data_IF_764463946150
#
_entry.id   IF_764463946150
#
_cell.length_a   1.000
_cell.length_b   1.000
_cell.length_c   1.000
_cell.angle_alpha   90.00
_cell.angle_beta   90.00
_cell.angle_gamma   90.00
#
_symmetry.space_group_name_H-M   'P 1'
#
loop_
_entity.id
_entity.type
_entity.pdbx_description
1 polymer ?
#
# COMPACT_ATOMS: atom_id res chain seq x y z
N UNK A 1 13.41 -6.07 26.16
CA UNK A 1 12.80 -5.13 25.50
C UNK A 1 12.21 -5.55 24.55
N UNK A 2 10.61 -5.77 23.71
CA UNK A 2 10.43 -6.99 22.51
C UNK A 2 9.80 -5.14 21.99
N UNK A 3 10.59 -5.08 20.96
CA UNK A 3 10.39 -3.87 19.93
C UNK A 3 8.98 -4.69 19.64
N UNK A 4 7.79 -3.36 19.56
CA UNK A 4 6.87 -3.92 18.37
C UNK A 4 7.10 -3.94 17.34
N UNK A 5 6.75 -4.81 16.16
CA UNK A 5 6.70 -4.59 14.73
C UNK A 5 5.42 -3.90 14.28
N UNK A 6 5.67 -2.88 14.04
CA UNK A 6 4.61 -1.71 13.60
C UNK A 6 5.32 -1.18 11.99
N UNK A 7 4.26 -2.21 11.41
CA UNK A 7 4.24 -2.19 10.04
C UNK A 7 3.59 -0.94 9.55
N UNK A 8 4.35 -0.23 8.27
CA UNK A 8 3.67 1.24 8.00
C UNK A 8 3.32 0.75 6.49
N UNK A 9 1.80 1.33 6.31
CA UNK A 9 1.26 1.55 5.14
C UNK A 9 1.47 3.10 4.69
N UNK A 10 2.15 2.83 3.61
CA UNK A 10 2.69 4.20 2.42
C UNK A 10 1.89 4.52 1.68
N UNK A 11 0.84 4.98 1.80
CA UNK A 11 -0.41 5.31 0.76
C UNK A 11 0.48 6.20 -0.50
N UNK A 12 0.56 6.02 -1.57
CA UNK A 12 0.61 6.49 -2.73
C UNK A 12 -0.51 7.10 -3.58
N UNK A 13 -0.47 8.35 -3.82
CA UNK A 13 -1.36 8.84 -4.90
C UNK A 13 -1.18 7.99 -6.41
N UNK A 14 -2.36 7.66 -6.78
CA UNK A 14 -2.45 6.85 -8.68
C UNK A 14 -1.17 7.79 -9.14
N UNK A 15 -1.71 9.13 -9.97
CA UNK A 15 -1.20 9.75 -10.46
C UNK A 15 0.30 10.01 -10.77
N UNK A 16 0.72 10.66 -9.46
CA UNK A 16 1.94 11.23 -9.21
C UNK A 16 2.35 10.44 -7.51
N UNK A 17 2.80 9.46 -7.50
CA UNK A 17 3.43 8.30 -6.58
C UNK A 17 3.92 9.09 -5.81
N UNK A 18 4.99 9.41 -5.96
CA UNK A 18 6.59 10.06 -5.22
C UNK A 18 7.36 11.37 -5.87
N UNK A 19 6.92 11.96 -5.74
CA UNK A 19 7.39 13.62 -5.80
C UNK A 19 8.78 13.72 -5.28
N UNK A 20 9.47 14.66 -5.85
CA UNK A 20 10.98 15.21 -5.82
C UNK A 20 10.93 15.57 -4.16
N UNK A 21 9.91 16.37 -4.07
CA UNK A 21 9.72 17.19 -2.64
C UNK A 21 9.53 16.24 -1.88
N UNK A 22 9.33 15.09 -1.46
CA UNK A 22 9.38 14.93 -0.60
C UNK A 22 10.61 13.54 -0.24
N UNK A 23 11.76 13.90 -1.00
CA UNK A 23 12.92 13.48 -1.05
C UNK A 23 13.66 12.88 0.32
N UNK A 24 13.42 14.28 1.17
CA UNK A 24 14.07 14.58 2.58
C UNK A 24 13.24 13.55 3.35
N UNK A 25 11.99 13.64 3.35
CA UNK A 25 11.04 12.70 4.27
C UNK A 25 11.42 11.25 4.00
N UNK A 26 11.48 10.83 2.82
CA UNK A 26 11.84 9.24 2.11
C UNK A 26 13.20 8.95 3.12
N UNK A 27 14.17 10.06 2.46
CA UNK A 27 15.57 9.63 3.64
C UNK A 27 15.38 9.40 4.71
N UNK A 28 14.64 9.95 5.52
CA UNK A 28 14.51 9.87 6.94
C UNK A 28 14.06 9.01 7.31
N UNK A 29 12.70 8.56 6.29
CA UNK A 29 11.65 7.27 6.99
C UNK A 29 12.58 5.75 7.01
N UNK A 30 13.45 5.73 5.52
CA UNK A 30 13.91 4.63 4.23
C UNK A 30 15.17 4.58 5.22
N UNK A 31 16.11 5.44 5.36
CA UNK A 31 17.41 5.40 5.31
C UNK A 31 17.44 5.59 7.19
N UNK A 32 17.32 6.29 7.58
CA UNK A 32 17.30 6.80 9.18
C UNK A 32 16.96 6.54 9.95
N UNK A 33 15.40 6.04 9.89
CA UNK A 33 14.37 5.07 10.24
C UNK A 33 14.86 4.35 10.40
N UNK A 34 14.69 3.40 9.28
CA UNK A 34 15.54 1.82 8.22
C UNK A 34 13.95 1.39 8.44
N UNK A 35 13.00 1.82 8.18
CA UNK A 35 11.35 1.42 8.08
C UNK A 35 10.95 0.85 6.52
N UNK A 36 12.20 0.71 5.91
CA UNK A 36 11.46 0.20 4.20
C UNK A 36 11.41 -1.17 4.50
N UNK A 37 11.87 -2.32 5.36
CA UNK A 37 11.75 -3.34 5.14
C UNK A 37 10.67 -3.65 5.93
N UNK A 38 10.06 -2.81 6.40
CA UNK A 38 8.51 -3.10 6.98
C UNK A 38 7.16 -2.15 6.50
N UNK A 39 7.67 -1.55 5.34
CA UNK A 39 7.09 -0.84 4.75
C UNK A 39 6.26 -1.61 3.68
N UNK A 40 4.96 -1.33 3.40
CA UNK A 40 4.30 -1.64 1.92
C UNK A 40 3.48 -0.44 1.81
N UNK A 41 3.97 -0.03 0.26
CA UNK A 41 3.70 0.84 -0.75
C UNK A 41 1.66 0.63 -0.89
N UNK A 42 1.13 1.16 -1.03
CA UNK A 42 -0.04 1.04 -1.36
C UNK A 42 -1.00 2.45 -2.03
N UNK A 43 -0.75 1.75 -3.59
CA UNK A 43 -1.19 2.58 -4.41
C UNK A 43 -2.92 2.74 -4.29
N UNK A 44 -3.48 3.49 -4.16
CA UNK A 44 -4.86 3.68 -3.10
C UNK A 44 -5.98 3.80 -3.74
N UNK A 45 -5.81 4.39 -5.31
CA UNK A 45 -6.83 5.06 -5.96
C UNK A 45 -6.76 3.90 -7.06
N UNK A 46 -6.78 2.60 -7.45
CA UNK A 46 -6.12 2.38 -8.49
C UNK A 46 -6.78 2.12 -9.87
N UNK A 47 -8.42 2.61 -9.61
CA UNK A 47 -9.60 2.56 -10.49
C UNK A 47 -9.44 3.86 -11.50
N UNK A 48 -8.25 4.80 -10.66
CA UNK A 48 -8.02 5.81 -11.74
C UNK A 48 -7.39 5.75 -12.35
N UNK A 49 -6.39 4.43 -12.48
CA UNK A 49 -5.07 4.73 -13.57
C UNK A 49 -5.78 3.07 -14.44
N UNK A 50 -6.42 2.23 -14.11
CA UNK A 50 -6.78 1.34 -15.03
C UNK A 50 -8.29 0.33 -14.95
N UNK A 51 -8.69 0.16 -15.61
CA UNK A 51 -10.03 -0.66 -15.52
C UNK A 51 -10.06 -2.01 -14.70
N UNK A 52 -10.38 -1.69 -13.42
CA UNK A 52 -10.26 -2.51 -12.15
C UNK A 52 -11.39 -3.81 -12.18
N UNK A 53 -12.15 -3.61 -13.28
CA UNK A 53 -13.26 -4.76 -13.73
C UNK A 53 -12.46 -5.30 -14.65
N UNK A 54 -11.64 -5.22 -15.60
CA UNK A 54 -11.01 -5.76 -16.65
C UNK A 54 -9.56 -6.16 -15.74
N UNK A 55 -9.23 -7.52 -15.49
CA UNK A 55 -8.05 -8.09 -14.70
C UNK A 55 -6.99 -8.11 -15.68
N UNK A 56 -7.07 -7.98 -16.81
CA UNK A 56 -5.82 -7.95 -17.59
C UNK A 56 -5.28 -6.63 -17.85
N UNK A 57 -6.07 -5.62 -17.88
CA UNK A 57 -5.68 -4.10 -17.78
C UNK A 57 -5.48 -3.99 -16.12
N UNK A 58 -5.94 -4.52 -15.41
CA UNK A 58 -5.46 -4.11 -14.25
C UNK A 58 -4.09 -4.13 -13.80
N UNK A 59 -3.62 -5.54 -14.41
CA UNK A 59 -2.52 -6.17 -13.97
C UNK A 59 -1.54 -5.37 -15.01
N UNK A 60 -1.70 -5.28 -16.60
CA UNK A 60 -0.77 -4.77 -17.14
C UNK A 60 -0.30 -3.03 -16.24
N UNK A 61 -1.65 -2.48 -16.36
CA UNK A 61 -1.42 -1.19 -15.98
C UNK A 61 -0.18 -1.08 -14.67
N UNK A 62 -0.49 -2.00 -13.71
CA UNK A 62 -0.15 -2.15 -12.12
C UNK A 62 1.60 -2.33 -12.43
N UNK A 63 1.70 -3.43 -13.40
CA UNK A 63 3.29 -3.60 -13.91
C UNK A 63 4.16 -2.60 -13.88
N UNK A 64 3.52 -1.84 -14.99
CA UNK A 64 4.31 -0.28 -15.43
C UNK A 64 4.30 0.48 -14.46
N UNK A 65 3.07 0.65 -13.43
CA UNK A 65 3.21 1.56 -12.38
C UNK A 65 4.35 1.19 -11.08
N UNK A 66 4.21 -0.23 -10.99
CA UNK A 66 5.18 -0.62 -10.27
C UNK A 66 6.72 -0.40 -10.54
N UNK A 67 7.09 -0.37 -11.61
CA UNK A 67 8.29 -0.29 -12.09
C UNK A 67 8.40 0.94 -11.69
N UNK A 68 7.89 1.95 -11.99
CA UNK A 68 8.01 3.26 -12.32
C UNK A 68 8.13 3.72 -10.73
N UNK A 69 7.37 3.14 -9.43
CA UNK A 69 7.50 3.56 -7.97
C UNK A 69 9.30 2.68 -7.67
N UNK A 70 9.16 1.85 -8.08
CA UNK A 70 10.47 1.65 -8.32
C UNK A 70 12.02 2.22 -8.25
N UNK A 71 11.75 2.61 -9.49
CA UNK A 71 13.04 3.33 -10.35
C UNK A 71 13.22 4.62 -9.91
N UNK A 72 11.77 5.23 -9.18
CA UNK A 72 11.68 6.60 -8.39
C UNK A 72 12.21 6.32 -7.10
N UNK A 73 11.65 5.46 -6.61
CA UNK A 73 12.50 4.90 -4.81
C UNK A 73 13.66 5.17 -4.86
N UNK A 74 14.11 4.13 -6.14
CA UNK A 74 15.89 4.30 -6.35
C UNK A 74 16.14 5.42 -6.40
N UNK A 75 15.86 6.30 -7.31
CA UNK A 75 16.53 8.11 -7.75
C UNK A 75 16.87 8.66 -6.37
N UNK A 76 15.67 8.23 -5.54
CA UNK A 76 15.34 9.32 -4.44
C UNK A 76 16.46 8.65 -2.86
N UNK A 77 16.36 7.68 -2.52
CA UNK A 77 17.09 7.10 -1.75
C UNK A 77 18.11 6.13 -1.92
N UNK A 78 18.12 5.75 -3.41
CA UNK A 78 19.62 4.96 -3.97
C UNK A 78 19.58 3.52 -3.03
N UNK A 79 17.75 2.65 -3.72
CA UNK A 79 17.81 1.10 -3.19
C UNK A 79 19.08 0.03 -3.90
N UNK A 80 19.74 -0.32 -2.53
CA UNK A 80 20.10 -1.78 -3.49
C UNK A 80 19.74 -2.58 -3.95
N UNK A 81 20.15 -3.79 -5.00
CA UNK A 81 19.41 -4.62 -5.93
C UNK A 81 18.28 -5.44 -4.92
N UNK A 82 18.55 -5.90 -3.86
CA UNK A 82 18.05 -6.68 -2.29
C UNK A 82 17.29 -6.12 -2.56
N UNK A 83 17.25 -4.31 -1.58
CA UNK A 83 15.89 -3.74 -1.38
C UNK A 83 14.36 -3.81 -2.49
N UNK A 84 15.42 -3.53 -3.90
CA UNK A 84 14.47 -3.33 -4.95
C UNK A 84 13.72 -4.70 -5.38
N UNK A 85 14.05 -5.83 -4.67
CA UNK A 85 13.84 -6.76 -5.02
C UNK A 85 12.51 -7.49 -4.05
N UNK A 86 12.35 -6.58 -2.76
CA UNK A 86 12.20 -6.73 -1.56
C UNK A 86 11.17 -5.81 -1.21
N UNK A 87 10.74 -5.07 -2.38
CA UNK A 87 9.95 -3.69 -2.15
C UNK A 87 8.46 -4.35 -2.25
N UNK A 88 7.77 -4.08 -1.28
CA UNK A 88 6.38 -4.34 -0.84
C UNK A 88 5.28 -3.40 -2.15
N UNK A 89 4.90 -3.67 -3.14
CA UNK A 89 4.09 -2.62 -3.69
C UNK A 89 2.78 -3.46 -4.01
N UNK A 90 1.62 -2.32 -3.49
CA UNK A 90 0.48 -2.95 -4.06
C UNK A 90 -0.86 -2.02 -4.53
N UNK A 91 -1.35 -2.44 -5.31
CA UNK A 91 -2.57 -1.41 -6.18
C UNK A 91 -4.16 -1.98 -5.15
N UNK A 92 -4.73 -0.89 -4.94
CA UNK A 92 -5.68 -1.58 -4.49
C UNK A 92 -7.21 0.32 -5.12
N UNK A 93 -8.29 -0.33 -5.04
CA UNK A 93 -9.16 0.59 -5.08
C UNK A 93 -9.91 0.36 -3.97
N UNK A 94 -9.36 1.59 -3.07
CA UNK A 94 -9.90 1.55 -1.54
C UNK A 94 -11.58 2.14 -1.05
N UNK A 95 -11.98 2.93 -2.20
CA UNK A 95 -13.17 3.45 -2.53
C UNK A 95 -13.91 3.28 -4.79
N UNK A 96 -14.16 2.15 -5.15
CA UNK A 96 -13.99 1.95 -6.26
C UNK A 96 -14.92 3.15 -6.41
N UNK A 97 -14.76 3.58 -7.73
CA UNK A 97 -16.16 4.86 -8.81
C UNK A 97 -16.41 5.81 -7.78
N UNK A 98 -15.38 5.58 -6.33
CA UNK A 98 -16.24 6.98 -5.39
C UNK A 98 -17.48 6.88 -4.76
N UNK A 99 -18.11 5.58 -4.73
CA UNK A 99 -19.85 5.08 -4.41
C UNK A 99 -19.68 5.28 -2.97
N UNK A 100 -18.92 5.15 -2.17
CA UNK A 100 -18.65 5.15 -0.51
C UNK A 100 -19.19 4.55 0.05
N UNK A 101 -18.77 4.44 1.42
CA UNK A 101 -18.84 3.35 2.39
C UNK A 101 -20.38 2.64 2.08
N UNK A 102 -21.32 3.96 2.50
CA UNK A 102 -22.56 2.98 2.36
C UNK A 102 -23.33 2.19 1.62
N UNK A 103 -22.67 2.82 0.33
CA UNK A 103 -22.54 1.11 -0.68
C UNK A 103 -21.88 0.17 -0.49
N UNK A 104 -20.96 0.19 -0.46
CA UNK A 104 -19.83 -1.00 -0.17
C UNK A 104 -19.81 -1.85 0.99
N UNK A 105 -20.41 -1.18 2.21
CA UNK A 105 -21.34 -1.61 3.10
C UNK A 105 -22.00 -2.92 3.15
N UNK A 106 -23.05 -2.68 1.54
CA UNK A 106 -23.97 -3.34 1.16
C UNK A 106 -23.77 -4.22 0.07
N UNK A 107 -22.68 -3.91 -0.34
CA UNK A 107 -22.13 -4.88 -1.68
C UNK A 107 -20.54 -5.23 -1.44
N UNK A 108 -20.83 -6.27 0.01
CA UNK A 108 -19.17 -6.56 0.16
C UNK A 108 -18.14 -7.27 -0.91
N UNK A 109 -19.39 -8.61 -1.18
CA UNK A 109 -18.50 -9.47 -1.98
C UNK A 109 -18.20 -8.22 -3.43
N UNK A 110 -18.79 -7.72 -4.42
CA UNK A 110 -18.25 -6.62 -4.99
C UNK A 110 -17.20 -5.71 -4.90
N UNK A 111 -17.08 -5.42 -3.69
CA UNK A 111 -16.26 -4.41 -3.08
C UNK A 111 -14.95 -5.53 -3.16
N UNK A 112 -15.36 -6.45 -2.41
CA UNK A 112 -13.79 -7.69 -3.04
C UNK A 112 -13.27 -7.72 -3.88
N UNK A 113 -14.15 -7.82 -4.57
CA UNK A 113 -13.44 -8.03 -6.33
C UNK A 113 -13.02 -6.79 -6.90
N UNK A 114 -13.85 -5.71 -7.05
CA UNK A 114 -13.21 -4.62 -7.42
C UNK A 114 -12.08 -3.51 -6.48
N UNK A 115 -12.43 -3.65 -5.11
CA UNK A 115 -10.96 -3.21 -4.53
C UNK A 115 -9.88 -3.79 -4.47
N UNK A 116 -9.57 -4.87 -5.13
CA UNK A 116 -8.15 -6.09 -5.05
C UNK A 116 -7.48 -5.83 -3.51
N UNK A 117 -8.75 -5.64 -2.53
CA UNK A 117 -8.25 -5.63 -1.13
C UNK A 117 -7.67 -6.62 -0.17
N UNK A 118 -7.81 -7.83 -1.43
CA UNK A 118 -6.87 -8.48 -0.74
C UNK A 118 -5.86 -8.62 -0.82
N UNK A 119 -5.22 -8.48 -1.77
CA UNK A 119 -4.06 -7.90 -2.11
C UNK A 119 -3.11 -7.62 -1.26
N UNK A 120 -3.91 -6.16 -0.36
CA UNK A 120 -2.93 -5.49 0.70
C UNK A 120 -2.99 -6.55 1.76
N UNK A 121 -4.31 -7.09 2.02
CA UNK A 121 -4.37 -7.87 3.46
C UNK A 121 -3.11 -9.35 3.03
N UNK A 122 -3.30 -9.72 2.18
CA UNK A 122 -2.14 -10.97 1.71
C UNK A 122 -0.60 -10.55 1.66
N UNK A 123 -0.46 -9.41 1.28
CA UNK A 123 1.05 -8.43 1.46
C UNK A 123 1.38 -8.07 2.91
N UNK A 124 -0.11 -7.81 3.96
CA UNK A 124 -0.03 -7.37 5.14
C UNK A 124 0.51 -8.75 6.11
N UNK A 125 -0.40 -10.02 5.74
CA UNK A 125 0.10 -10.64 6.17
C UNK A 125 1.20 -11.18 6.46
N UNK A 126 1.94 -11.37 4.91
CA UNK A 126 3.43 -11.58 4.11
C UNK A 126 4.51 -11.18 5.23
N UNK A 127 4.30 -9.64 5.22
CA UNK A 127 5.34 -8.93 5.89
C UNK A 127 4.98 -8.97 6.98
N UNK A 128 4.05 -9.30 8.14
CA UNK A 128 4.43 -9.35 9.86
C UNK A 128 4.99 -10.57 9.65
N UNK A 129 4.60 -12.39 9.28
CA UNK A 129 5.30 -13.07 8.81
C UNK A 129 7.21 -12.85 8.85
N UNK A 130 7.85 -12.18 8.18
CA UNK A 130 9.04 -12.16 7.55
C UNK A 130 9.71 -11.17 8.39
N UNK A 131 8.81 -10.40 9.69
CA UNK A 131 9.11 -9.21 10.81
C UNK A 131 9.36 -9.97 12.04
N UNK A 132 9.09 -11.24 11.77
CA UNK A 132 8.78 -12.16 13.58
C UNK A 132 7.56 -12.18 13.65
N UNK A 133 6.64 -12.07 12.94
CA UNK A 133 5.10 -13.32 12.79
C UNK A 133 4.60 -12.51 14.40
N UNK A 134 4.93 -11.98 15.37
CA UNK A 134 3.94 -11.34 16.36
C UNK A 134 2.67 -10.07 15.55
N UNK A 135 2.12 -10.65 15.14
CA UNK A 135 0.49 -10.52 15.14
C UNK A 135 0.05 -10.38 16.77
N UNK A 136 0.57 -9.27 17.76
CA UNK A 136 -0.51 -8.33 18.51
C UNK A 136 -1.55 -7.65 18.35
N UNK A 137 -2.38 -8.25 17.59
CA UNK A 137 -3.89 -7.88 17.70
C UNK A 137 -3.66 -6.77 18.40
N UNK A 138 -3.52 -5.31 17.73
CA UNK A 138 -4.02 -4.31 18.50
C UNK A 138 -5.24 -4.06 17.39
N UNK A 139 -5.95 -4.32 18.61
CA UNK A 139 -7.69 -4.56 18.43
C UNK A 139 -8.38 -2.98 18.51
N UNK A 140 -7.33 -2.29 19.56
CA UNK A 140 -7.52 -0.84 19.00
C UNK A 140 -7.58 0.17 17.44
N UNK A 141 -6.33 -0.44 16.72
CA UNK A 141 -6.03 0.27 15.55
C UNK A 141 -6.89 -0.54 14.67
N UNK A 142 -7.61 -1.10 14.17
CA UNK A 142 -8.85 -2.27 13.91
C UNK A 142 -9.87 -0.60 13.52
N UNK A 143 -10.28 0.05 14.68
CA UNK A 143 -10.97 1.16 15.03
C UNK A 143 -10.43 2.53 14.18
N UNK A 144 -9.49 2.76 14.52
CA UNK A 144 -8.55 3.91 14.28
C UNK A 144 -8.74 4.16 12.50
N UNK A 145 -8.16 3.42 12.00
CA UNK A 145 -7.54 3.23 10.64
C UNK A 145 -8.87 3.46 9.60
N UNK A 146 -10.03 2.38 9.74
CA UNK A 146 -11.70 2.91 9.27
C UNK A 146 -12.04 4.11 9.39
N UNK A 147 -12.61 4.25 10.62
CA UNK A 147 -12.75 5.74 10.62
C UNK A 147 -12.19 6.77 9.81
N UNK A 148 -10.69 6.84 9.73
CA UNK A 148 -10.18 7.86 9.19
C UNK A 148 -10.02 7.99 7.90
N UNK A 149 -10.78 6.86 6.66
CA UNK A 149 -10.53 6.63 5.67
C UNK A 149 -11.85 6.81 5.41
N UNK A 150 -13.02 6.87 6.25
CA UNK A 150 -14.38 7.32 6.24
C UNK A 150 -15.05 8.29 6.25
N UNK A 151 -14.38 9.07 7.45
CA UNK A 151 -14.28 10.95 7.88
C UNK A 151 -13.45 11.83 7.19
N UNK A 152 -12.96 11.35 5.98
CA UNK A 152 -12.53 12.67 4.76
C UNK A 152 -13.67 12.82 3.58
#
# INVERSE_FOLDING_TARGET
>A
MSAKAHLILYALNPSNPIKESHKDDLKRLFRTLNLLSRTIFVISRFDEEADIEDEEDYNKRFKIKKENIQNRLNDLISLSEKEKESLSIVAVAANPFNEGLEHWLKHKEEFQKLSHIKTLQDATQKKIKENGGKLTIIEETKKSVIQDVVDR
#
